data_IF_730515301394
#
_entry.id   IF_730515301394
#
_cell.length_a   1.000
_cell.length_b   1.000
_cell.length_c   1.000
_cell.angle_alpha   90.00
_cell.angle_beta   90.00
_cell.angle_gamma   90.00
#
_symmetry.space_group_name_H-M   'P 1'
#
loop_
_entity.id
_entity.type
_entity.pdbx_description
1 polymer ?
#
# COMPACT_ATOMS: atom_id res chain seq x y z
N UNK A 1 40.21 9.36 10.45
CA UNK A 1 39.06 9.53 10.03
C UNK A 1 38.44 8.38 9.80
N UNK A 2 37.19 8.57 10.54
CA UNK A 2 36.49 7.79 11.13
C UNK A 2 35.29 7.38 9.43
N UNK A 3 35.11 6.05 8.95
CA UNK A 3 34.79 5.58 8.31
C UNK A 3 33.47 6.19 8.27
N UNK A 4 32.23 6.28 7.46
CA UNK A 4 30.99 6.70 7.08
C UNK A 4 30.46 5.00 7.25
N UNK A 5 30.03 5.23 8.40
CA UNK A 5 29.05 3.48 7.87
C UNK A 5 27.98 3.18 7.17
N UNK A 6 27.45 2.41 6.88
CA UNK A 6 26.97 1.71 5.68
C UNK A 6 25.54 2.33 6.44
N UNK A 7 24.75 2.52 5.99
CA UNK A 7 22.99 2.90 6.41
C UNK A 7 22.42 1.29 6.35
N UNK A 8 21.86 0.60 7.77
CA UNK A 8 21.16 -0.23 8.04
C UNK A 8 19.81 -0.42 7.43
N UNK A 9 19.37 -1.77 7.04
CA UNK A 9 18.06 -1.63 6.87
C UNK A 9 17.27 -2.32 7.74
N UNK A 10 17.72 -2.46 9.24
CA UNK A 10 17.13 -2.53 10.40
C UNK A 10 15.71 -1.45 10.63
N UNK A 11 14.51 -1.91 11.00
CA UNK A 11 13.61 -1.19 11.53
C UNK A 11 13.25 -1.07 12.60
N UNK A 12 14.24 -1.56 13.78
CA UNK A 12 14.04 -1.84 15.20
C UNK A 12 13.22 -0.61 16.25
N UNK A 13 12.56 -0.67 16.51
CA UNK A 13 11.68 0.22 17.32
C UNK A 13 10.89 0.96 16.35
N UNK A 14 11.07 0.75 15.20
CA UNK A 14 9.61 1.29 14.62
C UNK A 14 8.31 0.88 14.56
N UNK A 15 7.32 1.52 14.47
CA UNK A 15 5.88 1.15 14.13
C UNK A 15 5.51 1.11 12.73
N UNK A 16 4.82 0.25 12.41
CA UNK A 16 4.62 0.32 10.98
C UNK A 16 2.93 -0.10 10.75
N UNK A 17 2.16 0.73 9.71
CA UNK A 17 1.38 0.48 9.46
C UNK A 17 0.92 -0.27 7.44
N UNK A 18 -0.03 -1.44 7.67
CA UNK A 18 -0.08 -1.63 6.71
C UNK A 18 -1.53 -1.58 6.17
N UNK A 19 -1.99 -1.09 5.07
CA UNK A 19 -3.53 -0.93 4.60
C UNK A 19 -3.53 -2.19 3.01
N UNK A 20 -5.32 -3.28 3.79
CA UNK A 20 -4.79 -3.94 3.09
C UNK A 20 -3.56 -5.48 3.06
N UNK A 21 -3.54 -5.51 4.77
CA UNK A 21 -2.37 -6.36 5.01
C UNK A 21 -2.48 -7.37 4.66
N UNK A 22 -3.78 -8.15 5.24
CA UNK A 22 -4.21 -9.55 4.75
C UNK A 22 -4.07 -10.59 3.84
N UNK A 23 -3.71 -9.96 2.72
CA UNK A 23 -3.24 -10.89 1.57
C UNK A 23 -2.45 -9.71 0.60
N UNK A 24 -1.75 -10.94 -0.53
CA UNK A 24 -1.36 -10.43 -1.36
C UNK A 24 -0.06 -9.80 -1.33
N UNK A 25 0.58 -8.36 -1.94
CA UNK A 25 1.75 -7.61 -1.29
C UNK A 25 1.53 -6.77 -0.34
N UNK A 26 0.46 -6.28 0.40
CA UNK A 26 -0.06 -5.57 1.80
C UNK A 26 0.33 -7.35 3.04
N UNK A 27 0.28 -8.31 2.79
CA UNK A 27 0.82 -9.04 3.44
C UNK A 27 1.90 -9.71 3.48
N UNK A 28 3.07 -9.29 2.28
CA UNK A 28 4.06 -9.71 2.05
C UNK A 28 5.13 -8.49 2.72
N UNK A 29 4.70 -7.21 2.56
CA UNK A 29 5.32 -5.93 3.28
C UNK A 29 5.28 -5.99 4.36
N UNK A 30 4.01 -6.52 5.30
CA UNK A 30 3.77 -6.67 6.79
C UNK A 30 4.60 -7.93 7.17
N UNK A 31 5.19 -8.74 6.67
CA UNK A 31 6.40 -9.86 6.72
C UNK A 31 7.18 -8.89 6.63
N UNK A 32 7.97 -8.54 5.74
CA UNK A 32 8.99 -7.75 5.52
C UNK A 32 9.85 -6.95 6.69
N UNK A 33 8.61 -6.09 7.10
CA UNK A 33 8.69 -5.21 8.09
C UNK A 33 8.78 -5.77 9.05
N UNK A 34 8.33 -6.79 9.58
CA UNK A 34 8.36 -7.38 10.47
C UNK A 34 9.73 -8.00 10.87
N UNK A 35 10.36 -9.11 10.31
CA UNK A 35 11.36 -9.71 9.76
C UNK A 35 12.37 -8.51 10.14
N UNK A 36 12.24 -6.97 9.45
CA UNK A 36 13.47 -6.18 9.58
C UNK A 36 12.94 -5.41 11.14
N UNK A 37 12.45 -5.76 11.88
CA UNK A 37 12.39 -5.61 13.68
C UNK A 37 11.18 -4.44 13.67
N UNK A 38 10.45 -4.39 13.10
CA UNK A 38 9.44 -3.25 13.28
C UNK A 38 8.10 -3.79 13.81
N UNK A 39 7.63 -2.83 14.56
CA UNK A 39 5.80 -4.00 15.27
C UNK A 39 4.96 -3.33 14.24
N UNK A 40 4.68 -4.26 13.60
CA UNK A 40 3.28 -4.26 12.65
C UNK A 40 1.84 -4.33 13.08
N UNK A 41 1.13 -3.04 12.31
CA UNK A 41 -0.57 -2.88 12.93
C UNK A 41 -0.62 -3.14 11.31
N UNK A 42 -1.60 -4.13 11.04
CA UNK A 42 -2.70 -4.40 9.57
C UNK A 42 -3.91 -3.95 10.28
N UNK A 43 -4.15 -3.35 8.72
CA UNK A 43 -5.55 -3.05 8.83
C UNK A 43 -6.52 -3.55 7.36
N UNK A 44 -7.71 -3.85 7.65
CA UNK A 44 -8.78 -4.28 6.39
C UNK A 44 -9.69 -4.58 6.67
N UNK A 45 -10.59 -5.21 5.58
CA UNK A 45 -11.85 -5.08 5.73
C UNK A 45 -12.60 -6.70 6.50
N UNK A 46 -11.75 -7.48 6.18
CA UNK A 46 -11.99 -9.00 6.47
C UNK A 46 -11.16 -9.26 7.95
N UNK A 47 -12.00 -9.76 8.82
CA UNK A 47 -10.86 -9.67 9.81
C UNK A 47 -9.69 -11.31 10.23
N UNK A 48 -10.82 -12.58 9.78
CA UNK A 48 -9.98 -13.40 9.46
C UNK A 48 -8.99 -13.42 8.42
N UNK A 49 -8.70 -12.75 7.89
CA UNK A 49 -7.52 -12.70 6.83
C UNK A 49 -6.39 -11.67 7.45
N UNK A 50 -6.81 -10.84 8.69
CA UNK A 50 -5.72 -10.04 9.40
C UNK A 50 -5.04 -11.11 10.29
N UNK A 51 -6.17 -11.95 10.94
CA UNK A 51 -5.91 -12.91 12.02
C UNK A 51 -4.59 -13.92 11.72
N UNK A 52 -4.92 -14.39 10.38
CA UNK A 52 -4.33 -15.18 9.90
C UNK A 52 -2.95 -14.85 9.80
N UNK A 53 -2.78 -13.27 9.64
CA UNK A 53 -1.48 -12.94 9.17
C UNK A 53 -0.77 -12.80 10.37
N UNK A 54 -1.59 -12.41 11.48
CA UNK A 54 -1.00 -11.03 12.43
C UNK A 54 -0.80 -12.42 13.78
N UNK A 55 -1.41 -13.93 13.54
CA UNK A 55 -0.59 -15.16 14.09
C UNK A 55 0.28 -15.63 13.41
N UNK A 56 0.52 -15.58 11.96
CA UNK A 56 1.76 -16.21 11.52
C UNK A 56 2.78 -15.42 11.95
N UNK A 57 2.87 -13.87 11.95
CA UNK A 57 4.03 -13.10 12.23
C UNK A 57 4.82 -13.13 13.53
N UNK A 58 3.10 -13.63 14.55
CA UNK A 58 4.18 -14.11 15.93
C UNK A 58 4.56 -15.23 16.33
N UNK A 59 3.80 -16.26 15.48
CA UNK A 59 4.20 -17.39 15.31
C UNK A 59 6.01 -17.78 15.11
N UNK A 60 6.20 -16.67 14.50
CA UNK A 60 7.60 -16.20 14.00
C UNK A 60 8.43 -15.72 15.07
N UNK A 61 7.54 -15.09 15.99
CA UNK A 61 8.69 -14.58 16.72
C UNK A 61 8.89 -13.17 16.81
N UNK A 62 8.17 -12.52 15.65
CA UNK A 62 8.06 -10.71 15.76
C UNK A 62 6.72 -10.14 16.44
N UNK A 63 6.37 -8.79 16.36
CA UNK A 63 5.36 -8.21 16.68
C UNK A 63 4.56 -7.89 15.73
N UNK A 64 3.18 -7.89 16.16
CA UNK A 64 2.24 -7.28 15.34
C UNK A 64 0.78 -7.68 15.69
N UNK A 65 -0.57 -6.51 15.21
CA UNK A 65 -1.14 -6.79 15.62
C UNK A 65 -2.18 -5.95 14.79
N UNK A 66 -4.22 -6.31 14.45
CA UNK A 66 -4.46 -5.69 13.80
C UNK A 66 -5.81 -5.15 14.13
N UNK A 67 -6.48 -4.37 13.09
CA UNK A 67 -7.58 -3.95 13.43
C UNK A 67 -8.18 -3.83 11.95
N UNK A 68 -9.86 -4.12 12.15
CA UNK A 68 -10.76 -4.48 10.95
C UNK A 68 -11.25 -2.33 10.61
N UNK A 69 -10.92 -2.62 9.67
CA UNK A 69 -10.80 -0.87 9.13
C UNK A 69 -11.20 -0.59 7.40
N UNK A 70 -12.53 0.03 7.01
CA UNK A 70 -12.86 0.14 6.03
C UNK A 70 -11.94 1.52 5.71
N UNK A 71 -11.23 1.44 4.99
CA UNK A 71 -10.43 2.69 4.88
C UNK A 71 -11.28 4.00 3.74
N UNK A 72 -12.19 3.59 3.46
CA UNK A 72 -12.99 4.60 2.63
C UNK A 72 -14.19 5.08 3.40
N UNK A 73 -14.30 4.60 4.89
CA UNK A 73 -14.74 5.35 5.98
C UNK A 73 -13.74 6.34 6.38
N UNK A 74 -13.91 7.82 6.08
CA UNK A 74 -12.70 8.57 6.37
C UNK A 74 -13.17 9.36 7.71
N UNK A 75 -13.82 9.15 8.17
CA UNK A 75 -14.40 9.43 10.05
C UNK A 75 -13.57 8.07 10.19
N UNK A 76 -13.71 7.24 10.39
CA UNK A 76 -13.17 5.92 10.92
C UNK A 76 -12.04 6.09 11.08
N UNK A 77 -11.36 6.17 9.94
CA UNK A 77 -9.54 6.42 9.51
C UNK A 77 -9.12 7.09 10.56
N UNK A 78 -9.96 8.70 10.10
CA UNK A 78 -9.05 9.75 11.10
C UNK A 78 -8.99 8.98 12.26
N UNK A 79 -10.25 8.79 13.20
CA UNK A 79 -11.04 8.57 14.49
C UNK A 79 -9.48 6.77 14.94
N UNK A 80 -9.46 5.65 14.42
CA UNK A 80 -8.50 4.74 14.31
C UNK A 80 -7.13 5.00 14.21
N UNK A 81 -6.80 5.74 13.02
CA UNK A 81 -5.38 5.67 13.00
C UNK A 81 -4.89 6.83 13.92
N UNK A 82 -5.78 7.98 14.23
CA UNK A 82 -5.24 8.89 15.14
C UNK A 82 -5.18 8.22 16.47
N UNK A 83 -5.82 7.43 16.75
CA UNK A 83 -5.57 6.86 18.04
C UNK A 83 -4.62 5.54 18.21
N UNK A 84 -4.28 5.37 17.51
CA UNK A 84 -3.05 4.10 17.73
C UNK A 84 -1.92 4.98 16.96
N UNK A 85 -1.87 5.65 16.22
CA UNK A 85 -0.46 6.58 15.99
C UNK A 85 0.22 7.18 16.86
N UNK A 86 1.89 7.67 16.69
CA UNK A 86 2.20 7.77 15.16
C UNK A 86 2.62 6.38 14.68
N UNK A 87 2.67 6.38 13.29
CA UNK A 87 3.14 5.10 12.94
C UNK A 87 4.63 5.70 12.15
N UNK A 88 5.48 5.79 12.26
CA UNK A 88 6.72 5.88 11.37
C UNK A 88 7.25 5.23 10.14
N UNK A 89 6.02 4.10 9.41
CA UNK A 89 5.70 3.71 8.32
C UNK A 89 4.46 3.51 8.23
N UNK A 90 4.36 4.15 6.95
CA UNK A 90 2.87 3.38 6.27
C UNK A 90 3.34 3.05 5.12
N UNK A 91 2.91 1.40 4.70
CA UNK A 91 2.26 0.68 3.41
C UNK A 91 1.09 0.98 3.10
N UNK A 92 0.76 2.04 2.41
CA UNK A 92 -0.99 2.62 1.55
C UNK A 92 -0.90 1.52 0.91
N UNK A 93 -1.20 0.16 0.97
CA UNK A 93 -1.62 -0.95 -0.29
C UNK A 93 -3.35 -1.19 -0.77
N UNK A 94 -4.05 -0.62 0.16
CA UNK A 94 -5.69 -1.01 -0.09
C UNK A 94 -5.92 -0.75 -1.57
N UNK A 95 -6.49 -1.16 -2.26
CA UNK A 95 -6.63 -1.59 -3.51
C UNK A 95 -7.51 -2.20 -4.25
N UNK A 96 -8.25 -1.82 -5.46
CA UNK A 96 -9.19 -2.58 -6.47
C UNK A 96 -8.27 -2.44 -7.82
N UNK A 97 -9.21 -3.11 -8.73
CA UNK A 97 -9.32 -3.20 -9.97
C UNK A 97 -10.35 -3.61 -10.78
N UNK A 98 -10.90 -2.66 -11.49
CA UNK A 98 -12.11 -2.95 -12.23
C UNK A 98 -11.96 -2.98 -13.58
N UNK A 99 -12.45 -4.19 -14.41
CA UNK A 99 -11.72 -4.02 -15.71
C UNK A 99 -13.40 -3.83 -16.46
N UNK A 100 -13.03 -2.50 -17.25
CA UNK A 100 -14.42 -2.55 -17.73
C UNK A 100 -13.78 -1.64 -19.37
N UNK A 101 -14.44 -2.03 -20.81
CA UNK A 101 -14.18 -1.12 -21.70
C UNK A 101 -14.96 0.63 -21.34
N UNK A 102 -13.80 1.31 -22.06
CA UNK A 102 -14.05 2.75 -21.54
C UNK A 102 -15.75 3.13 -21.77
N UNK A 103 -16.57 2.75 -23.31
CA UNK A 103 -17.47 2.51 -23.31
C UNK A 103 -18.53 2.20 -22.09
N UNK A 104 -18.80 1.14 -21.15
CA UNK A 104 -19.37 0.43 -20.37
C UNK A 104 -18.90 0.68 -18.97
N UNK A 105 -17.87 1.64 -18.79
CA UNK A 105 -18.01 1.97 -17.50
C UNK A 105 -19.02 3.00 -16.75
N UNK A 106 -18.98 2.36 -15.80
CA UNK A 106 -20.21 3.29 -14.72
C UNK A 106 -20.24 3.90 -13.81
N UNK A 107 -20.46 5.37 -13.05
CA UNK A 107 -20.37 5.82 -12.05
C UNK A 107 -19.93 5.20 -10.88
N UNK A 108 -20.74 4.00 -10.53
CA UNK A 108 -19.90 3.11 -9.38
C UNK A 108 -18.88 2.20 -9.70
N UNK A 109 -18.00 2.22 -10.69
CA UNK A 109 -17.33 1.79 -11.18
C UNK A 109 -16.50 2.82 -10.79
N UNK A 110 -16.62 3.99 -11.30
CA UNK A 110 -15.69 5.39 -10.66
C UNK A 110 -15.58 5.70 -9.47
N UNK A 111 -16.82 5.77 -8.58
CA UNK A 111 -16.85 5.57 -7.07
C UNK A 111 -15.91 4.11 -6.67
N UNK A 112 -16.27 3.26 -6.58
CA UNK A 112 -15.51 2.35 -6.01
C UNK A 112 -13.91 2.40 -6.61
N UNK A 113 -13.05 2.78 -7.52
CA UNK A 113 -12.14 2.26 -7.88
C UNK A 113 -11.49 3.80 -7.03
N UNK A 114 -12.24 5.45 -7.01
CA UNK A 114 -11.48 6.44 -7.22
C UNK A 114 -11.39 6.29 -5.47
N UNK A 115 -12.20 6.23 -5.15
CA UNK A 115 -12.82 6.04 -3.39
C UNK A 115 -11.80 5.47 -3.20
N UNK A 116 -11.29 4.22 -3.26
CA UNK A 116 -10.86 3.30 -2.72
C UNK A 116 -9.17 3.31 -2.97
N UNK A 117 -9.02 3.48 -4.06
CA UNK A 117 -7.29 3.75 -4.77
C UNK A 117 -6.66 5.01 -4.61
N UNK A 118 -7.72 6.20 -4.17
CA UNK A 118 -7.07 7.74 -4.66
C UNK A 118 -7.01 8.38 -3.11
N UNK A 119 -8.37 8.34 -2.93
CA UNK A 119 -9.03 9.10 -1.96
C UNK A 119 -8.95 8.52 -0.37
N UNK A 120 -9.11 7.25 -0.43
CA UNK A 120 -9.09 6.53 0.87
C UNK A 120 -6.95 6.52 1.16
N UNK A 121 -6.41 6.44 0.07
CA UNK A 121 -5.05 6.67 -0.05
C UNK A 121 -4.37 8.00 0.41
N UNK A 122 -4.85 8.84 -0.10
CA UNK A 122 -4.54 10.66 0.49
C UNK A 122 -4.84 10.51 2.30
N UNK A 123 -6.40 9.91 2.50
CA UNK A 123 -6.57 10.49 3.78
C UNK A 123 -6.02 9.63 4.88
N UNK A 124 -5.66 7.90 4.41
CA UNK A 124 -4.93 7.18 4.98
C UNK A 124 -3.21 7.30 5.79
N UNK A 125 -2.81 8.39 4.37
CA UNK A 125 -1.50 9.48 4.48
C UNK A 125 -1.47 10.32 5.16
N UNK A 126 -2.75 10.96 5.42
CA UNK A 126 -2.82 12.90 5.84
C UNK A 126 -2.97 11.87 7.32
N UNK A 127 -3.71 10.52 7.35
CA UNK A 127 -4.22 10.85 9.40
C UNK A 127 -2.45 10.09 9.94
N UNK A 128 -1.91 9.75 9.26
CA UNK A 128 -0.23 9.20 9.82
C UNK A 128 0.31 10.18 9.48
N UNK A 129 0.62 11.05 8.62
CA UNK A 129 1.49 12.30 8.56
C UNK A 129 0.80 13.50 9.61
N UNK A 130 -0.05 13.42 10.02
CA UNK A 130 -0.50 14.42 10.95
C UNK A 130 0.21 13.83 12.36
N UNK A 131 -0.18 12.51 12.79
CA UNK A 131 0.51 11.95 13.74
C UNK A 131 1.92 12.01 13.88
N UNK A 132 2.51 11.67 13.01
CA UNK A 132 4.39 11.72 12.67
C UNK A 132 4.35 13.40 13.10
N UNK A 133 3.86 14.19 12.77
CA UNK A 133 4.31 16.03 12.60
C UNK A 133 3.80 16.20 14.08
N UNK A 134 2.81 16.02 14.79
CA UNK A 134 2.04 16.42 15.97
C UNK A 134 3.25 15.73 17.10
N UNK A 135 3.83 14.87 16.95
CA UNK A 135 4.90 14.22 17.83
C UNK A 135 6.41 14.43 17.65
N UNK A 136 6.51 15.33 16.40
CA UNK A 136 8.05 15.72 16.14
C UNK A 136 8.27 14.98 15.33
N UNK A 137 8.55 13.85 14.70
CA UNK A 137 9.04 12.35 14.71
C UNK A 137 9.17 12.67 12.90
N UNK A 138 10.26 11.84 12.44
CA UNK A 138 10.65 11.53 11.10
C UNK A 138 9.33 10.28 10.39
N UNK A 139 9.59 10.00 9.20
CA UNK A 139 8.37 9.20 9.06
C UNK A 139 8.66 8.44 7.60
N UNK A 140 8.42 7.75 6.63
CA UNK A 140 7.98 6.89 5.46
C UNK A 140 7.01 6.51 5.29
N UNK A 141 6.23 7.28 4.41
CA UNK A 141 4.60 6.76 3.54
C UNK A 141 5.42 6.45 2.03
N UNK A 142 4.86 4.91 1.87
CA UNK A 142 4.87 4.39 0.79
C UNK A 142 3.45 3.94 0.17
N UNK A 143 3.62 4.22 -0.87
CA UNK A 143 2.12 4.15 -1.58
C UNK A 143 1.94 3.07 -2.46
N UNK A 144 1.31 2.34 -2.40
CA UNK A 144 1.22 1.02 -3.65
C UNK A 144 0.61 1.84 -4.76
N UNK A 145 1.57 2.08 -5.83
CA UNK A 145 0.75 2.36 -7.24
C UNK A 145 0.77 1.25 -7.91
N UNK A 146 1.33 1.26 -9.17
CA UNK A 146 1.11 0.48 -10.23
C UNK A 146 2.40 0.85 -11.39
N UNK A 147 2.40 0.06 -12.28
CA UNK A 147 3.18 0.16 -13.33
C UNK A 147 2.10 0.99 -14.25
N UNK A 148 0.62 0.78 -14.11
CA UNK A 148 -0.38 1.21 -14.75
C UNK A 148 -0.68 2.97 -14.44
N UNK A 149 0.33 3.18 -13.54
CA UNK A 149 0.42 4.65 -13.07
C UNK A 149 1.54 5.95 -13.94
N UNK A 150 1.97 4.81 -14.53
CA UNK A 150 3.24 5.23 -15.62
C UNK A 150 2.58 5.04 -17.45
N UNK A 151 2.11 4.08 -17.63
CA UNK A 151 1.54 3.69 -18.77
C UNK A 151 -0.24 3.40 -18.77
N UNK A 152 -0.78 3.51 -19.69
CA UNK A 152 -1.97 3.13 -19.86
C UNK A 152 -2.31 1.26 -20.45
N UNK A 153 -3.65 1.05 -19.50
CA UNK A 153 -3.62 -0.62 -19.89
C UNK A 153 -5.58 -0.46 -20.71
N UNK A 154 -5.37 -1.35 -21.50
CA UNK A 154 -6.76 -1.74 -22.06
C UNK A 154 -7.58 -2.04 -21.24
N UNK A 155 -9.32 -1.50 -20.85
CA UNK A 155 -9.89 -1.72 -20.24
C UNK A 155 -9.87 -1.42 -18.82
N UNK A 156 -8.96 -0.68 -18.24
CA UNK A 156 -8.40 0.11 -17.22
C UNK A 156 -8.20 1.62 -16.96
N UNK A 157 -8.95 2.03 -17.91
CA UNK A 157 -8.96 3.62 -16.99
C UNK A 157 -9.10 4.11 -16.29
N UNK A 158 -10.31 3.44 -15.37
CA UNK A 158 -10.56 3.72 -14.01
C UNK A 158 -8.97 3.31 -13.19
N UNK A 159 -8.62 2.65 -13.56
CA UNK A 159 -7.42 1.88 -12.26
C UNK A 159 -5.90 2.69 -13.00
N UNK A 160 -5.90 3.36 -13.99
CA UNK A 160 -4.84 3.81 -14.50
C UNK A 160 -4.97 5.44 -13.96
N UNK A 161 -6.16 5.83 -14.10
CA UNK A 161 -6.80 7.19 -13.67
C UNK A 161 -6.22 7.39 -12.40
N UNK A 162 -6.57 6.79 -11.32
CA UNK A 162 -6.53 6.40 -9.78
C UNK A 162 -5.16 6.42 -9.78
N UNK A 163 -4.09 5.66 -10.11
CA UNK A 163 -2.59 5.44 -10.19
C UNK A 163 -1.42 6.84 -10.85
N UNK A 164 -2.50 6.99 -11.77
CA UNK A 164 -1.28 8.85 -11.95
C UNK A 164 -2.09 9.62 -11.14
N UNK A 165 -3.23 9.17 -10.39
CA UNK A 165 -3.62 10.54 -9.41
C UNK A 165 -2.82 10.04 -8.06
N UNK A 166 -2.23 9.26 -7.89
CA UNK A 166 -1.66 8.40 -6.66
C UNK A 166 -0.23 9.05 -7.13
N UNK A 167 0.58 9.11 -8.05
CA UNK A 167 1.56 9.68 -8.49
C UNK A 167 1.92 10.57 -8.12
N UNK A 168 1.35 11.40 -8.40
CA UNK A 168 0.69 12.98 -8.27
C UNK A 168 0.90 13.41 -7.18
N UNK A 169 -0.46 12.66 -6.58
CA UNK A 169 -0.61 13.19 -5.15
C UNK A 169 1.07 12.66 -4.31
N UNK A 170 1.96 11.62 -4.61
CA UNK A 170 3.11 11.08 -3.70
C UNK A 170 4.07 12.48 -3.93
N UNK A 171 4.03 13.02 -5.04
CA UNK A 171 5.05 14.34 -5.62
C UNK A 171 4.79 15.24 -4.28
N UNK A 172 3.15 15.82 -4.58
CA UNK A 172 3.12 16.60 -3.53
C UNK A 172 2.90 16.21 -2.13
N UNK A 173 2.75 15.54 -1.43
CA UNK A 173 3.04 15.07 -0.19
C UNK A 173 4.62 15.06 0.22
N UNK A 174 5.26 14.67 -0.96
CA UNK A 174 6.61 14.26 -0.46
C UNK A 174 7.01 15.66 -0.54
N UNK A 175 7.15 16.62 -1.18
CA UNK A 175 7.65 18.24 -1.08
C UNK A 175 7.06 18.85 -0.11
N UNK A 176 5.97 18.96 0.59
CA UNK A 176 5.08 19.15 1.41
C UNK A 176 5.66 18.70 3.12
N UNK A 177 5.71 17.56 3.05
CA UNK A 177 6.45 16.98 4.51
C UNK A 177 7.61 16.81 4.55
N UNK A 178 8.73 16.86 3.71
CA UNK A 178 9.82 17.04 3.12
C UNK A 178 11.04 18.13 4.76
N UNK A 179 10.15 19.01 5.01
CA UNK A 179 10.72 20.08 6.15
C UNK A 179 10.67 19.35 7.28
N UNK A 180 9.75 18.34 7.67
CA UNK A 180 9.50 17.40 8.59
C UNK A 180 10.44 16.05 8.96
N UNK A 181 11.39 16.04 8.05
CA UNK A 181 11.66 14.57 7.60
C UNK A 181 11.16 13.49 7.85
N UNK A 182 9.77 14.05 6.52
CA UNK A 182 8.80 12.50 6.29
C UNK A 182 9.14 12.54 4.90
N UNK A 183 9.53 11.20 4.24
CA UNK A 183 9.66 10.68 2.90
C UNK A 183 8.23 10.22 2.61
N UNK A 184 8.02 10.85 1.54
CA UNK A 184 7.22 9.85 0.33
C UNK A 184 6.97 9.55 -0.64
N UNK A 185 7.29 7.90 -0.79
CA UNK A 185 7.46 7.50 -2.24
C UNK A 185 6.64 6.40 -2.79
N UNK A 186 6.42 5.77 -3.82
CA UNK A 186 5.70 4.75 -4.38
C UNK A 186 6.41 3.81 -4.59
N UNK A 187 5.87 2.36 -4.73
CA UNK A 187 6.34 1.14 -5.19
C UNK A 187 5.36 0.92 -6.29
N UNK A 188 5.60 0.71 -7.39
CA UNK A 188 4.97 0.51 -8.79
C UNK A 188 4.99 -0.79 -8.89
N UNK A 189 4.32 -2.32 -8.85
CA UNK A 189 4.22 -3.39 -9.39
C UNK A 189 3.52 -3.67 -10.45
N UNK A 190 4.36 -4.21 -11.43
CA UNK A 190 3.80 -5.25 -12.57
C UNK A 190 2.71 -6.11 -12.01
N UNK A 191 2.32 -7.14 -12.79
CA UNK A 191 1.86 -8.57 -12.53
C UNK A 191 2.44 -9.33 -11.29
N UNK A 192 2.19 -9.64 -10.14
CA UNK A 192 2.37 -10.42 -8.83
C UNK A 192 1.44 -11.29 -8.50
N UNK A 193 1.79 -12.61 -8.66
CA UNK A 193 1.11 -13.88 -8.56
C UNK A 193 0.19 -13.91 -7.29
N UNK A 194 -0.92 -13.05 -7.07
CA UNK A 194 -2.06 -12.56 -5.84
C UNK A 194 -3.40 -13.09 -6.39
N UNK A 195 -4.29 -13.12 -5.27
CA UNK A 195 -6.05 -13.38 -5.50
C UNK A 195 -6.01 -12.67 -7.03
N UNK A 196 -5.80 -11.10 -6.58
CA UNK A 196 -6.36 -10.17 -7.30
C UNK A 196 -5.98 -10.30 -9.00
N UNK A 197 -4.83 -10.64 -8.97
CA UNK A 197 -4.32 -11.05 -10.82
C UNK A 197 -4.38 -12.32 -10.98
N UNK A 198 -4.80 -13.08 -10.49
CA UNK A 198 -4.94 -14.80 -10.65
C UNK A 198 -5.71 -14.88 -11.79
N UNK A 199 -7.34 -14.72 -11.35
CA UNK A 199 -7.98 -14.79 -12.82
C UNK A 199 -7.87 -13.76 -14.04
N UNK A 200 -6.88 -13.16 -14.15
CA UNK A 200 -6.41 -12.74 -15.37
C UNK A 200 -5.44 -13.51 -15.68
N UNK A 201 -4.38 -13.49 -14.94
CA UNK A 201 -3.03 -14.77 -14.96
C UNK A 201 -3.91 -15.89 -15.57
N UNK A 202 -4.93 -16.54 -15.61
CA UNK A 202 -5.53 -17.87 -15.74
C UNK A 202 -6.16 -17.45 -16.78
N UNK A 203 -6.50 -16.47 -17.37
CA UNK A 203 -7.06 -16.18 -18.96
C UNK A 203 -6.43 -16.95 -19.77
N UNK A 204 -6.54 -18.15 -20.62
CA UNK A 204 -5.61 -18.46 -21.55
C UNK A 204 -4.96 -17.86 -22.49
N UNK A 205 -3.29 -17.91 -22.51
CA UNK A 205 -2.76 -16.88 -23.50
C UNK A 205 -2.21 -15.84 -22.54
N UNK A 206 -2.47 -15.53 -20.94
CA UNK A 206 -2.23 -14.09 -20.59
C UNK A 206 -1.25 -14.31 -19.73
N UNK A 207 -1.03 -15.32 -19.06
CA UNK A 207 0.15 -15.39 -18.05
C UNK A 207 1.99 -15.37 -19.28
N UNK A 208 1.32 -16.38 -20.37
CA UNK A 208 2.80 -16.21 -21.38
C UNK A 208 2.96 -14.95 -21.84
N UNK A 209 1.81 -14.10 -22.21
CA UNK A 209 2.46 -13.17 -22.61
C UNK A 209 2.29 -11.73 -21.78
N UNK A 210 2.42 -12.45 -20.53
CA UNK A 210 2.83 -11.35 -19.38
C UNK A 210 4.45 -11.53 -19.47
N UNK A 211 4.61 -12.97 -19.51
CA UNK A 211 6.06 -13.29 -18.62
C UNK A 211 6.97 -12.77 -20.43
N UNK A 212 6.31 -12.94 -21.40
CA UNK A 212 7.35 -12.57 -22.64
C UNK A 212 7.78 -11.02 -22.62
N UNK A 213 6.76 -10.11 -21.75
CA UNK A 213 7.11 -8.64 -21.27
C UNK A 213 7.79 -8.53 -20.69
N UNK A 214 7.80 -9.18 -19.19
CA UNK A 214 9.05 -9.14 -18.17
C UNK A 214 10.23 -9.91 -18.51
N UNK A 215 11.48 -8.60 -18.56
CA UNK A 215 12.58 -9.25 -19.17
C UNK A 215 13.24 -10.61 -18.45
N UNK A 216 13.32 -10.43 -17.11
CA UNK A 216 13.56 -11.22 -16.06
C UNK A 216 12.55 -12.85 -16.00
N UNK A 217 11.61 -12.69 -17.23
CA UNK A 217 11.21 -14.44 -17.46
C UNK A 217 10.12 -14.82 -16.14
N UNK A 218 9.61 -14.19 -14.86
CA UNK A 218 8.89 -14.61 -14.22
C UNK A 218 7.59 -13.37 -13.03
N UNK A 219 6.77 -13.95 -12.71
CA UNK A 219 6.25 -13.31 -12.04
C UNK A 219 6.86 -13.07 -10.83
#
# INVERSE_FOLDING_TARGET
MTLTPLPSFRLDGKRALVTGGGRGIGAAGAEVFAQAGAAVTLCGRTAADLDDRVREIREAGFEAEAFVLDVTDIAAVRREIGARGPFDILLNNAGVNRIRPITEVTEEDYDVVLNLNLKSALFVAQAVAKGLLESGRPGSIINVSSQMGHVGGAGRSLYSASKWGLEGLTRCMAIDLAPHGVRVNTICPTFIDTAMTRPILDTPGTRDFVLSRIKLGRL
#
